data_IF_993175041216
#
_entry.id   IF_993175041216
#
_cell.length_a   1.000
_cell.length_b   1.000
_cell.length_c   1.000
_cell.angle_alpha   90.00
_cell.angle_beta   90.00
_cell.angle_gamma   90.00
#
_symmetry.space_group_name_H-M   'P 1'
#
loop_
_entity.id
_entity.type
_entity.pdbx_description
1 polymer ?
#
# COMPACT_ATOMS: atom_id res chain seq x y z
N UNK A 1 6.44 9.60 -6.96
CA UNK A 1 6.85 8.10 -7.45
C UNK A 1 8.30 7.72 -7.14
N UNK A 2 8.85 9.35 -7.27
CA UNK A 2 10.35 9.16 -7.60
C UNK A 2 11.13 9.08 -6.29
N UNK A 3 10.64 8.86 -5.05
CA UNK A 3 10.74 8.12 -3.73
C UNK A 3 11.14 6.41 -4.10
N UNK A 4 9.88 6.10 -4.36
CA UNK A 4 9.95 4.71 -4.55
C UNK A 4 10.97 4.17 -5.52
N UNK A 5 10.74 4.84 -6.73
CA UNK A 5 11.71 4.79 -8.19
C UNK A 5 13.55 4.78 -7.58
N UNK A 6 13.39 4.78 -6.80
CA UNK A 6 15.12 5.28 -5.78
C UNK A 6 15.27 3.71 -4.82
N UNK A 7 14.21 3.39 -4.41
CA UNK A 7 14.86 1.86 -3.85
C UNK A 7 15.16 1.02 -4.71
N UNK A 8 16.00 0.36 -4.11
CA UNK A 8 16.64 -1.37 -4.92
C UNK A 8 16.13 -2.29 -3.91
N UNK A 9 16.59 -3.51 -4.22
CA UNK A 9 15.84 -5.07 -3.37
C UNK A 9 16.72 -4.73 -2.41
N UNK A 10 18.65 -4.44 -2.92
CA UNK A 10 19.51 -4.46 -1.25
C UNK A 10 18.81 -3.96 0.20
N UNK A 11 18.05 -2.49 -0.44
CA UNK A 11 17.18 -1.68 0.72
C UNK A 11 16.31 -2.45 2.08
N UNK A 12 15.63 -3.60 1.07
CA UNK A 12 14.81 -4.37 1.60
C UNK A 12 15.72 -5.48 1.87
N UNK A 13 16.85 -5.63 2.11
CA UNK A 13 17.49 -6.36 2.72
C UNK A 13 17.20 -6.91 4.54
N UNK A 14 17.05 -7.69 5.00
CA UNK A 14 16.44 -8.46 6.54
C UNK A 14 15.30 -7.25 6.95
N UNK A 15 14.32 -6.87 5.98
CA UNK A 15 13.15 -6.25 6.41
C UNK A 15 11.64 -7.11 6.78
N UNK A 16 11.85 -8.05 6.03
CA UNK A 16 10.76 -9.01 6.87
C UNK A 16 10.94 -9.34 8.26
N UNK A 17 11.95 -9.45 8.80
CA UNK A 17 11.99 -9.56 10.47
C UNK A 17 11.88 -8.34 11.17
N UNK A 18 12.34 -7.00 10.68
CA UNK A 18 12.87 -5.91 11.13
C UNK A 18 11.59 -5.66 11.87
N UNK A 19 11.55 -5.24 13.43
CA UNK A 19 10.78 -4.57 14.15
C UNK A 19 10.36 -3.08 13.99
N UNK A 20 8.88 -3.01 13.52
CA UNK A 20 8.39 -1.56 12.79
C UNK A 20 7.06 -1.55 14.32
N UNK A 21 7.54 -0.37 14.62
CA UNK A 21 6.44 0.28 15.75
C UNK A 21 6.50 1.96 15.77
N UNK A 22 5.08 2.65 15.66
CA UNK A 22 4.70 3.49 15.88
C UNK A 22 4.50 4.42 17.50
N UNK A 23 4.58 6.26 17.73
CA UNK A 23 4.45 6.21 18.81
C UNK A 23 3.05 5.90 19.44
N UNK A 24 2.03 5.52 18.44
CA UNK A 24 0.67 5.02 19.45
C UNK A 24 0.49 3.62 19.63
N UNK A 25 1.66 2.98 19.34
CA UNK A 25 1.17 1.72 19.97
C UNK A 25 1.95 1.19 20.74
N UNK A 26 2.54 2.14 21.84
CA UNK A 26 2.35 1.85 23.14
C UNK A 26 3.72 0.57 23.36
N UNK A 27 4.69 0.63 22.55
CA UNK A 27 5.65 0.07 23.00
C UNK A 27 6.00 -1.11 22.11
N UNK A 28 4.54 -1.75 21.46
CA UNK A 28 3.98 -2.86 20.33
C UNK A 28 4.63 -2.94 19.01
N UNK A 29 4.65 -3.92 18.27
CA UNK A 29 5.59 -4.04 17.41
C UNK A 29 4.74 -5.04 16.38
N UNK A 30 5.16 -4.90 15.06
CA UNK A 30 5.12 -6.21 13.77
C UNK A 30 6.80 -5.87 13.52
N UNK A 31 6.37 -7.52 12.76
CA UNK A 31 7.20 -7.82 12.06
C UNK A 31 7.37 -6.95 10.49
N UNK A 32 8.65 -6.50 9.79
CA UNK A 32 8.07 -5.98 8.61
C UNK A 32 7.28 -6.72 7.71
N UNK A 33 6.99 -8.00 7.56
CA UNK A 33 6.09 -8.82 6.65
C UNK A 33 4.73 -8.96 7.27
N UNK A 34 4.56 -9.13 8.49
CA UNK A 34 2.80 -8.09 9.00
C UNK A 34 2.70 -6.78 9.37
N UNK A 35 3.61 -6.08 9.53
CA UNK A 35 3.37 -4.63 9.03
C UNK A 35 2.67 -4.28 7.17
N UNK A 36 3.78 -4.87 6.84
CA UNK A 36 3.45 -4.68 4.99
C UNK A 36 1.87 -5.70 5.19
N UNK A 37 2.05 -6.91 5.33
CA UNK A 37 0.36 -7.37 4.88
C UNK A 37 -0.62 -7.11 5.66
N UNK A 38 -0.35 -6.93 7.18
CA UNK A 38 -1.82 -6.79 8.22
C UNK A 38 -2.43 -4.92 8.22
N UNK A 39 -1.10 -3.92 8.11
CA UNK A 39 -1.18 -2.82 8.26
C UNK A 39 -0.91 -1.97 6.92
N UNK A 40 0.15 -1.84 6.38
CA UNK A 40 -0.08 -0.74 5.04
C UNK A 40 -0.32 -1.37 4.17
N UNK A 41 -0.51 -2.05 3.86
CA UNK A 41 -1.43 -2.89 2.23
C UNK A 41 -3.09 -2.22 2.09
N UNK A 42 -3.84 -2.74 3.63
CA UNK A 42 -5.34 -2.39 3.97
C UNK A 42 -5.11 -1.17 3.78
N UNK A 43 -4.20 -0.34 4.33
CA UNK A 43 -4.24 1.40 4.54
C UNK A 43 -4.66 1.68 3.35
N UNK A 44 -3.31 1.75 2.59
CA UNK A 44 -3.07 2.15 1.27
C UNK A 44 -4.58 1.76 0.36
N UNK A 45 -4.98 0.41 0.33
CA UNK A 45 -6.11 0.03 -0.28
C UNK A 45 -7.25 0.62 0.26
N UNK A 46 -7.52 1.26 1.07
CA UNK A 46 -8.57 1.73 1.97
C UNK A 46 -8.66 3.03 1.71
N UNK A 47 -8.18 3.90 1.54
CA UNK A 47 -7.60 4.98 1.09
C UNK A 47 -7.75 5.29 -0.40
N UNK A 48 -6.93 4.55 -1.34
CA UNK A 48 -6.96 4.60 -2.50
C UNK A 48 -8.71 4.54 -2.90
N UNK A 49 -9.59 3.59 -2.47
CA UNK A 49 -11.14 3.11 -2.47
C UNK A 49 -11.49 4.25 -1.97
N UNK A 50 -11.48 4.71 -1.09
CA UNK A 50 -12.47 6.06 -0.33
C UNK A 50 -12.06 6.84 -1.33
N UNK A 51 -10.90 7.58 -1.79
CA UNK A 51 -10.92 8.66 -2.72
C UNK A 51 -11.21 7.94 -4.16
N UNK A 52 -11.32 7.19 -4.33
CA UNK A 52 -12.26 6.51 -5.81
C UNK A 52 -13.47 6.81 -5.43
N UNK A 53 -14.04 6.52 -4.21
CA UNK A 53 -15.68 6.62 -3.95
C UNK A 53 -16.22 7.83 -3.98
N UNK A 54 -15.22 8.76 -3.63
CA UNK A 54 -15.67 9.93 -3.53
C UNK A 54 -15.60 10.91 -4.65
N UNK A 55 -14.95 10.64 -5.75
CA UNK A 55 -14.89 11.00 -6.72
C UNK A 55 -15.94 10.82 -8.17
N UNK A 56 -15.66 9.34 -7.36
CA UNK A 56 -17.38 8.50 -8.63
C UNK A 56 -18.69 9.31 -7.33
N UNK A 57 -19.11 9.23 -6.27
CA UNK A 57 -20.17 9.86 -5.53
C UNK A 57 -20.39 11.22 -6.48
N UNK A 58 -19.26 12.38 -6.67
CA UNK A 58 -19.35 13.34 -7.12
C UNK A 58 -19.49 13.56 -8.43
N UNK A 59 -19.73 12.52 -9.74
CA UNK A 59 -20.12 12.31 -10.81
C UNK A 59 -18.66 12.12 -11.52
N UNK A 60 -17.55 12.04 -11.07
CA UNK A 60 -16.45 11.78 -12.17
C UNK A 60 -16.22 10.85 -12.59
N UNK A 61 -16.39 9.95 -13.91
CA UNK A 61 -17.07 9.04 -14.46
C UNK A 61 -15.47 7.25 -14.01
N UNK A 62 -15.00 7.78 -13.17
CA UNK A 62 -13.76 6.67 -12.61
C UNK A 62 -14.72 5.72 -12.79
N UNK A 63 -13.85 4.24 -13.31
CA UNK A 63 -14.79 3.22 -12.90
C UNK A 63 -13.17 1.87 -12.82
N UNK A 64 -13.84 0.76 -12.57
CA UNK A 64 -13.02 -0.44 -11.77
C UNK A 64 -11.61 -0.35 -12.64
N UNK A 65 -11.54 -0.41 -13.79
CA UNK A 65 -10.33 -0.02 -14.62
C UNK A 65 -9.71 1.00 -14.02
N UNK A 66 -10.03 2.10 -13.99
CA UNK A 66 -9.24 3.30 -13.32
C UNK A 66 -8.47 2.85 -12.09
N UNK A 67 -8.88 2.22 -11.11
CA UNK A 67 -8.30 1.54 -10.05
C UNK A 67 -7.58 0.43 -10.22
N UNK A 68 -7.96 -0.65 -10.83
CA UNK A 68 -7.27 -1.97 -11.05
C UNK A 68 -5.91 -1.78 -11.96
N UNK A 69 -5.70 -0.63 -12.87
CA UNK A 69 -4.66 -0.74 -14.13
C UNK A 69 -4.95 -1.90 -14.99
N UNK A 70 -3.47 -1.83 -15.94
CA UNK A 70 -3.12 -2.94 -16.51
C UNK A 70 -3.51 -4.23 -16.61
N UNK A 71 -4.00 -5.16 -16.76
CA UNK A 71 -3.48 -6.55 -16.28
C UNK A 71 -2.62 -7.34 -17.35
N UNK A 72 -1.16 -7.70 -16.40
CA UNK A 72 -0.45 -8.92 -17.08
C UNK A 72 -0.91 -9.85 -17.68
N UNK A 73 -1.75 -10.21 -18.80
CA UNK A 73 -2.18 -11.07 -19.03
C UNK A 73 -1.05 -11.57 -20.20
N UNK A 74 -0.90 -13.26 -20.02
CA UNK A 74 -0.25 -14.07 -20.73
C UNK A 74 -0.70 -15.10 -22.13
N UNK A 75 -0.91 -15.16 -23.05
CA UNK A 75 -0.65 -16.02 -24.33
C UNK A 75 0.22 -17.45 -23.71
#
# INVERSE_FOLDING_TARGET
>A
IQYLESLTAADFKDSETRRITNPRWEGQWLTGAEFVSHHALPNIYFHVTTAYSILRHNGVDVGKKDYLGPMPFKK
#
